data_IF_001324098873
#
_entry.id   IF_001324098873
#
_cell.length_a   1.000
_cell.length_b   1.000
_cell.length_c   1.000
_cell.angle_alpha   90.00
_cell.angle_beta   90.00
_cell.angle_gamma   90.00
#
_symmetry.space_group_name_H-M   'P 1'
#
loop_
_entity.id
_entity.type
_entity.pdbx_description
1 polymer ?
#
# COMPACT_ATOMS: atom_id res chain seq x y z
N UNK A 1 21.02 -6.50 -3.50
CA UNK A 1 19.45 -7.89 -3.37
C UNK A 1 19.90 -8.80 -1.92
N UNK A 2 20.77 -8.64 -1.06
CA UNK A 2 20.91 -8.84 0.10
C UNK A 2 19.60 -7.85 1.58
N UNK A 3 19.39 -6.71 1.27
CA UNK A 3 18.85 -6.25 2.28
C UNK A 3 17.26 -7.04 2.37
N UNK A 4 16.69 -7.26 1.49
CA UNK A 4 15.18 -7.49 1.77
C UNK A 4 14.69 -9.09 2.69
N UNK A 5 15.94 -9.92 2.78
CA UNK A 5 15.67 -10.88 3.60
C UNK A 5 16.22 -10.53 5.02
N UNK A 6 17.03 -9.80 5.34
CA UNK A 6 17.43 -8.98 6.99
C UNK A 6 16.01 -7.97 7.25
N UNK A 7 15.42 -7.42 6.72
CA UNK A 7 14.43 -6.41 6.94
C UNK A 7 13.26 -7.48 6.94
N UNK A 8 12.54 -8.28 6.39
CA UNK A 8 11.25 -9.54 6.18
C UNK A 8 11.63 -10.52 7.52
N UNK A 9 12.93 -10.75 7.92
CA UNK A 9 13.51 -11.34 9.55
C UNK A 9 13.05 -10.34 10.31
N UNK A 10 13.30 -8.98 10.33
CA UNK A 10 13.16 -8.21 11.49
C UNK A 10 11.58 -7.57 11.69
N UNK A 11 10.60 -7.78 10.60
CA UNK A 11 9.10 -7.48 10.32
C UNK A 11 8.67 -8.45 10.71
N UNK A 12 9.24 -10.20 10.77
CA UNK A 12 8.67 -10.85 11.55
C UNK A 12 8.62 -11.17 12.72
N UNK A 13 9.67 -10.64 13.53
CA UNK A 13 10.26 -10.53 14.65
C UNK A 13 9.90 -9.39 15.39
N UNK A 14 9.10 -8.57 15.14
CA UNK A 14 8.80 -7.16 15.53
C UNK A 14 7.34 -7.51 15.81
N UNK A 15 6.31 -8.14 14.91
CA UNK A 15 5.24 -8.97 15.08
C UNK A 15 5.15 -10.06 16.31
N UNK A 16 5.85 -10.93 16.00
CA UNK A 16 6.35 -11.60 17.12
C UNK A 16 6.57 -11.11 18.90
N UNK A 17 7.24 -10.15 18.91
CA UNK A 17 7.18 -9.28 20.00
C UNK A 17 6.29 -8.61 20.31
N UNK A 18 5.37 -7.81 19.52
CA UNK A 18 4.19 -7.34 20.03
C UNK A 18 2.78 -8.29 20.18
N UNK A 19 3.14 -9.37 19.72
CA UNK A 19 2.09 -10.75 19.90
C UNK A 19 2.23 -11.46 21.52
N UNK A 20 3.46 -10.87 22.07
CA UNK A 20 3.68 -11.55 23.28
C UNK A 20 2.96 -10.49 24.51
N UNK A 21 2.70 -9.54 24.27
CA UNK A 21 2.16 -8.67 25.00
C UNK A 21 0.39 -8.15 24.71
N UNK A 22 -0.28 -8.47 23.10
CA UNK A 22 -1.43 -8.57 23.04
C UNK A 22 -1.02 -9.39 21.63
N UNK A 23 -1.83 -10.66 22.12
CA UNK A 23 -2.27 -11.67 21.02
C UNK A 23 -2.87 -11.52 20.04
N UNK A 24 -3.94 -10.71 19.64
CA UNK A 24 -4.98 -9.90 18.41
C UNK A 24 -3.93 -9.06 17.94
N UNK A 25 -2.62 -8.83 18.11
CA UNK A 25 -1.99 -7.09 17.40
C UNK A 25 -0.91 -8.10 16.45
N UNK A 26 -0.47 -7.14 15.67
CA UNK A 26 -1.18 -6.06 15.34
C UNK A 26 -2.25 -6.36 14.21
N UNK A 27 -3.37 -5.20 15.08
CA UNK A 27 -4.71 -4.93 14.10
C UNK A 27 -4.68 -5.11 12.84
N UNK A 28 -3.57 -4.21 12.43
CA UNK A 28 -3.81 -3.75 10.92
C UNK A 28 -1.71 -3.46 10.86
N UNK A 29 -1.83 -4.37 9.78
CA UNK A 29 -0.19 -4.04 8.85
C UNK A 29 -0.51 -3.36 7.51
N UNK A 30 -0.28 -1.98 7.40
CA UNK A 30 -0.35 -1.06 6.33
C UNK A 30 0.52 -0.82 5.31
N UNK A 31 1.17 -1.25 4.50
CA UNK A 31 2.11 -1.29 3.55
C UNK A 31 1.64 0.00 2.82
N UNK A 32 2.63 0.85 2.77
CA UNK A 32 2.95 2.00 1.82
C UNK A 32 3.62 1.83 0.58
N UNK A 33 2.88 2.26 -0.45
CA UNK A 33 3.58 2.24 -1.88
C UNK A 33 3.59 3.30 -2.78
N UNK A 34 4.67 3.83 -3.10
CA UNK A 34 4.66 4.64 -4.20
C UNK A 34 4.20 4.70 -5.85
N UNK A 35 3.42 5.62 -6.15
CA UNK A 35 2.17 5.23 -7.16
C UNK A 35 3.00 5.66 -8.12
N UNK A 36 4.27 6.25 -8.03
CA UNK A 36 5.37 7.01 -9.46
C UNK A 36 5.80 5.49 -9.66
N UNK A 37 6.03 4.90 -8.81
CA UNK A 37 7.21 3.64 -9.55
C UNK A 37 6.08 2.33 -10.42
N UNK A 38 5.05 2.57 -10.06
CA UNK A 38 4.64 1.97 -10.86
C UNK A 38 4.46 0.16 -10.35
N UNK A 39 5.29 -0.41 -11.51
CA UNK A 39 5.81 -1.87 -12.01
C UNK A 39 7.08 -2.39 -10.71
N UNK A 40 7.33 -1.19 -10.19
CA UNK A 40 8.73 -1.27 -8.80
C UNK A 40 7.63 -1.99 -7.50
N UNK A 41 6.25 -0.36 -7.10
CA UNK A 41 5.63 -0.91 -6.05
C UNK A 41 5.36 -2.01 -6.73
N UNK A 42 4.61 -2.79 -7.72
CA UNK A 42 4.11 -4.31 -7.11
C UNK A 42 5.76 -5.65 -7.08
N UNK A 43 6.64 -5.53 -7.54
CA UNK A 43 7.50 -6.03 -6.93
C UNK A 43 7.92 -6.17 -5.21
N UNK A 44 8.16 -4.79 -4.68
CA UNK A 44 8.07 -4.45 -3.60
C UNK A 44 6.52 -5.03 -2.59
N UNK A 45 5.64 -5.11 -3.53
CA UNK A 45 4.50 -5.75 -2.54
C UNK A 45 4.57 -6.75 -2.36
N UNK A 46 4.84 -7.64 -3.78
CA UNK A 46 5.13 -9.45 -3.43
C UNK A 46 5.97 -9.85 -2.48
N UNK A 47 6.81 -9.22 -2.31
CA UNK A 47 8.27 -9.34 -1.27
C UNK A 47 7.27 -9.26 0.20
N UNK A 48 6.62 -8.29 0.17
CA UNK A 48 6.01 -7.49 1.84
C UNK A 48 5.10 -8.80 1.62
N UNK A 49 4.20 -8.75 1.41
CA UNK A 49 3.12 -10.06 0.96
C UNK A 49 3.37 -11.09 1.79
N UNK A 50 4.53 -11.69 0.74
CA UNK A 50 5.30 -12.73 1.07
C UNK A 50 5.95 -12.96 2.56
N UNK A 51 6.35 -11.81 2.88
CA UNK A 51 6.85 -11.85 4.55
C UNK A 51 5.81 -11.62 6.03
N UNK A 52 5.27 -10.55 5.50
CA UNK A 52 4.48 -10.40 6.56
C UNK A 52 2.41 -10.79 6.25
N UNK A 53 1.77 -10.34 7.02
CA UNK A 53 0.19 -10.36 6.67
C UNK A 53 0.06 -8.79 6.49
N UNK A 54 0.23 -8.57 5.33
CA UNK A 54 0.00 -7.09 5.14
C UNK A 54 -1.99 -7.11 4.97
N UNK A 55 -2.14 -6.25 5.78
CA UNK A 55 -4.22 -6.13 5.58
C UNK A 55 -4.90 -5.28 5.07
N UNK A 56 -3.62 -3.82 4.74
CA UNK A 56 -4.52 -2.90 4.17
C UNK A 56 -3.19 -2.21 3.29
N UNK A 57 -3.92 -1.35 2.37
CA UNK A 57 -2.97 -0.62 1.35
C UNK A 57 -2.50 0.87 1.24
N UNK A 58 -2.08 1.66 1.49
CA UNK A 58 -2.04 3.46 1.08
C UNK A 58 -0.96 3.36 0.07
N UNK A 59 -1.14 4.09 -0.97
CA UNK A 59 -0.92 4.44 -2.05
C UNK A 59 -0.56 6.06 -2.09
N UNK A 60 0.61 6.37 -2.47
CA UNK A 60 0.81 8.00 -2.38
C UNK A 60 1.62 8.36 -3.62
N UNK A 61 1.61 9.55 -3.75
CA UNK A 61 1.83 10.39 -5.31
C UNK A 61 0.94 10.20 -6.14
N UNK A 62 -0.13 10.03 -5.82
CA UNK A 62 -0.87 9.75 -6.93
C UNK A 62 -1.88 10.74 -7.96
N UNK A 63 -1.09 11.64 -7.67
CA UNK A 63 -1.42 13.41 -8.00
C UNK A 63 -0.54 13.67 -9.43
N UNK A 64 0.10 13.29 -9.45
CA UNK A 64 1.30 13.34 -10.82
C UNK A 64 1.26 12.39 -11.88
N UNK A 65 0.26 10.92 -11.65
CA UNK A 65 1.05 10.03 -12.69
C UNK A 65 0.09 9.08 -13.11
N UNK A 66 -0.28 8.69 -14.39
CA UNK A 66 -1.10 7.81 -15.04
C UNK A 66 -0.57 6.15 -14.67
N UNK A 67 0.46 6.32 -14.06
CA UNK A 67 0.96 4.83 -13.16
C UNK A 67 0.22 4.56 -11.74
N UNK A 68 -0.74 5.29 -11.46
CA UNK A 68 -1.37 5.06 -10.49
C UNK A 68 -2.89 3.93 -10.34
N UNK A 69 -3.02 3.62 -11.76
CA UNK A 69 -3.68 2.31 -12.04
C UNK A 69 -3.59 1.26 -12.10
N UNK A 70 -1.73 1.27 -12.05
CA UNK A 70 -1.31 -0.36 -11.98
C UNK A 70 -1.63 -0.74 -10.53
N UNK A 71 -0.92 0.48 -9.51
CA UNK A 71 -1.25 -0.20 -7.92
C UNK A 71 -2.42 -0.66 -8.03
N UNK A 72 -3.24 -0.05 -8.36
CA UNK A 72 -5.13 -0.39 -7.80
C UNK A 72 -4.87 -1.57 -8.35
N UNK A 73 -4.96 -2.21 -9.82
CA UNK A 73 -5.02 -3.24 -10.11
C UNK A 73 -4.44 -4.58 -9.59
N UNK A 74 -3.46 -4.11 -8.87
CA UNK A 74 -2.10 -4.93 -8.27
C UNK A 74 -3.09 -5.43 -6.67
N UNK A 75 -3.45 -4.00 -6.11
CA UNK A 75 -4.58 -4.27 -4.89
C UNK A 75 -5.73 -5.10 -5.21
N UNK A 76 -5.87 -5.00 -6.49
CA UNK A 76 -7.63 -5.61 -6.68
C UNK A 76 -6.74 -7.91 -6.82
N UNK A 77 -5.34 -7.62 -7.80
CA UNK A 77 -5.08 -9.16 -7.42
C UNK A 77 -4.96 -9.88 -6.30
N UNK A 78 -3.90 -9.24 -5.22
CA UNK A 78 -3.64 -9.38 -4.01
C UNK A 78 -4.75 -9.73 -3.33
N UNK A 79 -5.83 -9.29 -3.43
CA UNK A 79 -7.22 -8.93 -2.40
C UNK A 79 -7.17 -8.45 -1.20
N UNK A 80 -6.13 -7.20 -1.05
CA UNK A 80 -5.66 -6.43 -0.23
C UNK A 80 -6.57 -4.90 -0.27
N UNK A 81 -7.44 -4.70 0.40
CA UNK A 81 -7.85 -3.77 0.57
C UNK A 81 -6.93 -2.20 0.42
N UNK A 82 -7.21 -1.50 -0.71
CA UNK A 82 -6.68 -0.13 -0.39
C UNK A 82 -7.43 1.00 0.41
N UNK A 83 -6.67 1.29 1.66
CA UNK A 83 -7.24 2.42 2.46
C UNK A 83 -7.61 3.72 2.46
N UNK A 84 -5.77 4.11 1.99
CA UNK A 84 -5.74 5.43 1.75
C UNK A 84 -5.04 5.64 0.52
N UNK A 85 -5.01 7.08 -0.16
CA UNK A 85 -4.62 7.80 -1.10
C UNK A 85 -3.73 9.06 -1.08
N UNK A 86 -2.41 9.32 -1.39
CA UNK A 86 -1.84 10.31 -1.12
C UNK A 86 -1.79 10.59 -2.63
N UNK A 87 -2.75 12.34 -2.77
CA UNK A 87 -2.80 12.95 -3.81
C UNK A 87 -2.39 14.55 -3.63
N UNK A 88 -1.24 13.89 -2.81
CA UNK A 88 -0.45 15.73 -2.77
C UNK A 88 0.85 15.47 -1.41
N UNK A 89 1.64 16.45 -1.30
CA UNK A 89 2.54 16.85 -0.29
C UNK A 89 2.29 17.31 0.60
N UNK A 90 0.92 17.61 1.25
CA UNK A 90 0.30 18.03 2.36
C UNK A 90 -0.33 17.23 3.00
N UNK A 91 0.03 16.96 4.93
CA UNK A 91 -0.73 15.96 5.57
C UNK A 91 -2.20 15.75 5.33
N UNK A 92 -3.04 16.82 4.78
CA UNK A 92 -4.14 17.13 4.42
C UNK A 92 -4.48 15.97 2.79
N UNK A 93 -3.74 15.75 1.88
CA UNK A 93 -3.50 15.37 0.92
C UNK A 93 -3.20 13.80 0.97
N UNK A 94 -3.85 13.30 1.90
CA UNK A 94 -4.04 11.46 2.54
C UNK A 94 -5.42 11.39 2.89
N UNK A 95 -6.34 11.30 1.53
CA UNK A 95 -7.66 10.82 1.80
C UNK A 95 -7.64 9.22 1.78
N UNK A 96 -8.85 9.28 2.53
CA UNK A 96 -9.19 7.42 2.52
C UNK A 96 -10.21 7.10 1.19
N UNK A 97 -9.35 5.77 0.84
CA UNK A 97 -9.82 5.71 -0.79
C UNK A 97 -11.42 5.34 -0.67
N UNK A 98 -11.43 5.89 -1.60
CA UNK A 98 -13.27 5.49 -2.41
C UNK A 98 -13.19 5.11 -4.02
N UNK A 99 -13.32 3.92 -4.28
CA UNK A 99 -13.30 3.37 -5.35
C UNK A 99 -13.94 4.32 -6.32
N UNK A 100 -15.06 4.64 -5.88
CA UNK A 100 -16.17 5.57 -7.20
C UNK A 100 -15.52 7.13 -7.30
N UNK A 101 -15.10 7.65 -6.38
CA UNK A 101 -14.09 9.00 -6.53
C UNK A 101 -13.05 8.56 -7.24
N UNK A 102 -12.53 8.10 -7.02
CA UNK A 102 -11.08 7.50 -7.85
C UNK A 102 -11.63 6.93 -9.37
N UNK A 103 -11.87 6.61 -9.45
CA UNK A 103 -12.53 6.45 -10.80
C UNK A 103 -12.72 7.58 -11.50
N UNK A 104 -14.10 8.39 -11.05
CA UNK A 104 -14.61 9.38 -11.30
C UNK A 104 -13.39 10.35 -11.65
N UNK A 105 -12.44 10.07 -11.03
CA UNK A 105 -10.97 11.11 -10.90
C UNK A 105 -10.69 10.85 -12.33
N UNK A 106 -9.65 9.71 -12.13
CA UNK A 106 -9.14 9.27 -13.62
C UNK A 106 -9.76 9.19 -15.19
N UNK A 107 -11.22 9.14 -14.92
CA UNK A 107 -12.10 9.42 -16.49
C UNK A 107 -12.83 10.34 -16.61
N UNK A 108 -12.68 11.53 -15.63
CA UNK A 108 -12.67 13.23 -16.26
C UNK A 108 -12.02 13.41 -17.21
N UNK A 109 -12.55 13.24 -18.76
CA UNK A 109 -13.33 13.19 -19.51
C UNK A 109 -13.60 15.01 -18.78
N UNK A 110 -12.75 15.62 -19.48
CA UNK A 110 -13.13 17.02 -19.90
C UNK A 110 -14.20 17.21 -20.10
N UNK A 111 -15.21 18.16 -19.44
CA UNK A 111 -16.40 18.92 -19.99
C UNK A 111 -15.90 20.14 -20.26
#
# INVERSE_FOLDING_TARGET
LHNKAYLMDELTKIKRVIQKVMPEAPHEVMLVLDGSTGQNALEQAKHFIAATDVTALAITKLDGTAKGGVVLAIAHQFKIPVKFIGVGEKAEDLLVFNKQHFVESLFNLEG
#
